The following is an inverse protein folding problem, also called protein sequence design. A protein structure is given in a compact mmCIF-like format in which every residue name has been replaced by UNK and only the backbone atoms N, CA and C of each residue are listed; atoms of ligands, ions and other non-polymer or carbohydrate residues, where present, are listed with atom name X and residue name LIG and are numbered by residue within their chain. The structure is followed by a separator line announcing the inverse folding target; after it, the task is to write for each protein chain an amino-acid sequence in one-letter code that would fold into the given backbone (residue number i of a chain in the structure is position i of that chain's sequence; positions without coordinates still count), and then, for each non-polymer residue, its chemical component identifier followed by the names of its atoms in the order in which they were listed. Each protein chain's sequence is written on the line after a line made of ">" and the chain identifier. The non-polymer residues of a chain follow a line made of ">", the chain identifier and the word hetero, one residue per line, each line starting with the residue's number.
data_IF_192990408702
#
_entry.id   IF_192990408702
#
_cell.length_a   1.000
_cell.length_b   1.000
_cell.length_c   1.000
_cell.angle_alpha   90.00
_cell.angle_beta   90.00
_cell.angle_gamma   90.00
#
_symmetry.space_group_name_H-M   'P 1'
#
loop_
_entity.id
_entity.type
_entity.pdbx_description
1 polymer ?
2 polymer ?
3 non-polymer ?
4 non-polymer ?
5 water ?
#
# COMPACT_ATOMS: atom_id res chain seq x y z
N UNK A 1 10.66 0.87 28.92
CA UNK A 1 10.13 -0.34 29.61
C UNK A 1 10.16 -1.57 28.71
N UNK A 2 11.36 -2.12 28.42
CA UNK A 2 11.47 -3.31 27.57
C UNK A 2 10.73 -4.55 28.12
N UNK A 3 9.47 -4.33 28.45
CA UNK A 3 8.57 -5.38 28.94
C UNK A 3 7.49 -5.38 27.87
N UNK A 4 6.90 -4.20 27.65
CA UNK A 4 5.88 -3.99 26.64
C UNK A 4 6.66 -3.76 25.35
N UNK A 5 7.09 -4.83 24.70
CA UNK A 5 7.87 -4.69 23.49
C UNK A 5 7.28 -5.40 22.28
N UNK A 6 6.03 -5.81 22.37
CA UNK A 6 5.44 -6.56 21.28
C UNK A 6 4.10 -6.05 20.87
N UNK A 7 3.93 -5.82 19.57
CA UNK A 7 2.66 -5.38 19.03
C UNK A 7 1.97 -6.68 18.61
N UNK A 8 0.88 -7.01 19.28
CA UNK A 8 0.13 -8.22 18.97
C UNK A 8 -0.79 -7.94 17.77
N UNK A 9 -0.81 -8.81 16.78
CA UNK A 9 -1.67 -8.51 15.66
C UNK A 9 -2.74 -9.53 15.35
N UNK A 10 -3.86 -9.04 14.86
CA UNK A 10 -4.94 -9.92 14.46
C UNK A 10 -4.66 -10.13 12.96
N UNK A 11 -4.41 -11.37 12.58
CA UNK A 11 -4.14 -11.72 11.20
C UNK A 11 -5.43 -12.33 10.63
N UNK A 12 -5.85 -11.81 9.47
CA UNK A 12 -7.05 -12.31 8.83
C UNK A 12 -6.77 -12.77 7.38
N UNK A 13 -7.23 -13.96 7.08
CA UNK A 13 -7.06 -14.50 5.74
C UNK A 13 -8.44 -14.58 5.12
N UNK A 14 -8.70 -13.81 4.06
CA UNK A 14 -10.01 -13.88 3.45
C UNK A 14 -10.20 -15.19 2.68
N UNK A 15 -11.38 -15.38 2.09
CA UNK A 15 -11.63 -16.62 1.38
C UNK A 15 -10.79 -16.79 0.11
N UNK A 16 -10.31 -15.70 -0.49
CA UNK A 16 -9.50 -15.86 -1.68
C UNK A 16 -8.12 -16.39 -1.32
N UNK A 17 -7.62 -15.96 -0.15
CA UNK A 17 -6.31 -16.40 0.28
C UNK A 17 -6.40 -17.88 0.61
N UNK A 18 -7.43 -18.23 1.37
CA UNK A 18 -7.67 -19.60 1.78
C UNK A 18 -7.68 -20.55 0.57
N UNK A 19 -8.52 -20.22 -0.41
CA UNK A 19 -8.65 -21.02 -1.62
C UNK A 19 -7.41 -21.02 -2.50
N UNK A 20 -7.01 -19.83 -2.92
CA UNK A 20 -5.88 -19.66 -3.84
C UNK A 20 -4.45 -19.82 -3.32
N UNK A 21 -4.17 -19.42 -2.08
CA UNK A 21 -2.82 -19.58 -1.52
C UNK A 21 -2.75 -20.83 -0.65
N UNK A 22 -3.75 -21.02 0.19
CA UNK A 22 -3.79 -22.18 1.05
C UNK A 22 -4.36 -23.42 0.35
N UNK A 23 -4.72 -23.24 -0.92
CA UNK A 23 -5.29 -24.32 -1.72
C UNK A 23 -6.43 -25.02 -1.00
N UNK A 24 -7.29 -24.23 -0.37
CA UNK A 24 -8.43 -24.75 0.38
C UNK A 24 -8.05 -25.64 1.55
N UNK A 25 -6.84 -25.51 2.06
CA UNK A 25 -6.41 -26.33 3.20
C UNK A 25 -6.05 -25.44 4.39
N UNK A 26 -6.70 -25.67 5.53
CA UNK A 26 -6.46 -24.86 6.71
C UNK A 26 -5.01 -24.81 7.17
N UNK A 27 -4.40 -25.97 7.38
CA UNK A 27 -3.02 -26.03 7.83
C UNK A 27 -2.07 -25.29 6.89
N UNK A 28 -2.31 -25.38 5.58
CA UNK A 28 -1.44 -24.71 4.61
C UNK A 28 -1.51 -23.19 4.72
N UNK A 29 -2.71 -22.70 4.96
CA UNK A 29 -2.97 -21.28 5.10
C UNK A 29 -2.32 -20.80 6.37
N UNK A 30 -2.62 -21.49 7.45
CA UNK A 30 -2.11 -21.16 8.77
C UNK A 30 -0.59 -21.16 8.78
N UNK A 31 0.04 -22.21 8.28
CA UNK A 31 1.48 -22.26 8.29
C UNK A 31 2.11 -21.17 7.43
N UNK A 32 1.49 -20.87 6.29
CA UNK A 32 2.06 -19.84 5.46
C UNK A 32 2.12 -18.51 6.22
N UNK A 33 1.02 -18.13 6.89
CA UNK A 33 0.95 -16.88 7.64
C UNK A 33 1.89 -16.83 8.85
N UNK A 34 1.87 -17.86 9.68
CA UNK A 34 2.76 -17.93 10.84
C UNK A 34 4.22 -17.77 10.44
N UNK A 35 4.65 -18.51 9.42
CA UNK A 35 6.02 -18.43 8.97
C UNK A 35 6.33 -17.05 8.39
N UNK A 36 5.37 -16.46 7.68
CA UNK A 36 5.60 -15.13 7.13
C UNK A 36 5.76 -14.11 8.26
N UNK A 37 4.87 -14.15 9.24
CA UNK A 37 4.94 -13.23 10.36
C UNK A 37 6.20 -13.45 11.20
N UNK A 38 6.63 -14.69 11.33
CA UNK A 38 7.84 -14.94 12.10
C UNK A 38 9.05 -14.30 11.40
N UNK A 39 9.09 -14.36 10.07
CA UNK A 39 10.20 -13.75 9.35
C UNK A 39 10.11 -12.22 9.39
N UNK A 40 8.91 -11.68 9.49
CA UNK A 40 8.75 -10.22 9.59
C UNK A 40 9.19 -9.81 10.99
N UNK A 41 8.83 -10.62 11.97
CA UNK A 41 9.21 -10.36 13.35
C UNK A 41 10.74 -10.38 13.51
N UNK A 42 11.40 -11.31 12.83
CA UNK A 42 12.85 -11.42 12.87
C UNK A 42 13.51 -10.11 12.44
N UNK A 43 12.99 -9.49 11.39
CA UNK A 43 13.55 -8.22 10.94
C UNK A 43 13.35 -7.15 12.03
N UNK A 44 12.10 -7.03 12.48
CA UNK A 44 11.78 -6.05 13.51
C UNK A 44 12.58 -6.17 14.81
N UNK A 45 12.47 -7.32 15.46
CA UNK A 45 13.16 -7.54 16.74
C UNK A 45 14.67 -7.29 16.74
N UNK A 46 15.34 -7.53 15.61
CA UNK A 46 16.78 -7.33 15.51
C UNK A 46 17.14 -5.92 15.03
N UNK A 47 16.14 -5.07 14.86
CA UNK A 47 16.41 -3.72 14.43
C UNK A 47 16.61 -2.82 15.66
N UNK A 48 17.75 -2.11 15.69
CA UNK A 48 18.05 -1.18 16.78
C UNK A 48 17.59 0.18 16.26
N UNK A 49 16.44 0.63 16.76
CA UNK A 49 15.88 1.88 16.30
C UNK A 49 16.70 3.13 16.57
N UNK A 50 17.71 3.01 17.42
CA UNK A 50 18.57 4.14 17.73
C UNK A 50 20.02 3.81 17.40
N UNK A 51 20.23 2.70 16.70
CA UNK A 51 21.57 2.26 16.33
C UNK A 51 22.31 1.86 17.59
N UNK A 52 21.57 1.65 18.67
CA UNK A 52 22.16 1.27 19.95
C UNK A 52 21.50 0.02 20.53
N UNK A 53 20.93 0.16 21.71
CA UNK A 53 20.31 -0.98 22.36
C UNK A 53 18.80 -0.93 22.42
N UNK A 54 18.20 -0.04 21.64
CA UNK A 54 16.75 0.07 21.62
C UNK A 54 16.23 -0.88 20.53
N UNK A 55 16.23 -2.17 20.85
CA UNK A 55 15.77 -3.22 19.94
C UNK A 55 14.99 -4.27 20.73
N UNK A 56 14.52 -5.31 20.05
CA UNK A 56 13.75 -6.32 20.77
C UNK A 56 12.27 -6.01 20.64
N UNK A 57 11.94 -4.98 19.86
CA UNK A 57 10.55 -4.61 19.64
C UNK A 57 10.06 -5.38 18.41
N UNK A 58 8.93 -6.05 18.55
CA UNK A 58 8.47 -6.81 17.42
C UNK A 58 6.99 -7.05 17.29
N UNK A 59 6.66 -8.03 16.47
CA UNK A 59 5.29 -8.37 16.19
C UNK A 59 5.01 -9.84 16.43
N UNK A 60 3.88 -10.13 17.05
CA UNK A 60 3.50 -11.52 17.32
C UNK A 60 2.00 -11.67 17.06
N UNK A 61 1.61 -12.83 16.56
CA UNK A 61 0.20 -13.10 16.27
C UNK A 61 -0.63 -13.33 17.52
N UNK A 62 -1.68 -12.55 17.69
CA UNK A 62 -2.55 -12.75 18.84
C UNK A 62 -3.62 -13.77 18.41
N UNK A 63 -3.98 -13.73 17.13
CA UNK A 63 -5.00 -14.65 16.61
C UNK A 63 -5.03 -14.66 15.07
N UNK A 64 -5.35 -15.81 14.51
CA UNK A 64 -5.48 -15.95 13.07
C UNK A 64 -6.94 -16.26 12.79
N UNK A 65 -7.54 -15.51 11.87
CA UNK A 65 -8.93 -15.72 11.49
C UNK A 65 -8.87 -16.12 10.02
N UNK A 66 -9.30 -17.34 9.71
CA UNK A 66 -9.29 -17.80 8.32
C UNK A 66 -10.73 -17.87 7.84
N UNK A 67 -11.11 -17.04 6.87
CA UNK A 67 -12.49 -17.10 6.38
C UNK A 67 -12.50 -18.13 5.27
N UNK A 68 -13.02 -19.30 5.57
CA UNK A 68 -13.05 -20.38 4.59
C UNK A 68 -13.92 -20.14 3.37
N UNK A 69 -15.02 -19.42 3.54
CA UNK A 69 -15.87 -19.16 2.40
C UNK A 69 -16.24 -17.69 2.35
N UNK A 70 -16.69 -17.22 1.18
CA UNK A 70 -17.08 -15.82 0.99
C UNK A 70 -18.21 -15.47 1.92
N UNK A 71 -18.28 -14.20 2.28
CA UNK A 71 -19.32 -13.74 3.17
C UNK A 71 -20.61 -13.56 2.37
N UNK A 72 -21.71 -14.05 2.91
CA UNK A 72 -23.00 -13.89 2.26
C UNK A 72 -23.52 -12.49 2.62
N UNK A 73 -23.94 -11.73 1.61
CA UNK A 73 -24.47 -10.39 1.83
C UNK A 73 -25.82 -10.19 1.14
N UNK A 74 -26.72 -9.46 1.80
CA UNK A 74 -28.02 -9.19 1.19
C UNK A 74 -27.74 -8.18 0.11
N UNK A 75 -28.36 -8.33 -1.07
CA UNK A 75 -28.14 -7.41 -2.19
C UNK A 75 -28.05 -5.95 -1.76
N UNK A 76 -27.17 -5.20 -2.41
CA UNK A 76 -26.98 -3.79 -2.08
C UNK A 76 -25.89 -3.57 -1.03
N UNK A 77 -25.59 -4.60 -0.26
CA UNK A 77 -24.57 -4.48 0.78
C UNK A 77 -23.22 -5.08 0.40
N UNK A 78 -22.15 -4.54 0.97
CA UNK A 78 -20.81 -5.05 0.70
C UNK A 78 -20.08 -5.50 1.97
N UNK A 79 -19.06 -6.34 1.79
CA UNK A 79 -18.26 -6.88 2.89
C UNK A 79 -16.91 -7.27 2.29
N UNK A 80 -15.83 -7.06 3.04
CA UNK A 80 -14.51 -7.34 2.50
C UNK A 80 -14.29 -8.79 2.12
N UNK A 81 -15.06 -9.69 2.71
CA UNK A 81 -14.91 -11.11 2.41
C UNK A 81 -16.00 -11.66 1.49
N UNK A 82 -16.70 -10.79 0.76
CA UNK A 82 -17.74 -11.27 -0.14
C UNK A 82 -17.12 -11.82 -1.42
N UNK A 83 -17.84 -12.71 -2.08
CA UNK A 83 -17.37 -13.33 -3.32
C UNK A 83 -16.93 -12.36 -4.39
N UNK A 84 -17.76 -11.35 -4.67
CA UNK A 84 -17.49 -10.37 -5.72
C UNK A 84 -16.54 -9.25 -5.34
N UNK A 85 -15.88 -8.68 -6.34
CA UNK A 85 -14.99 -7.56 -6.08
C UNK A 85 -15.79 -6.24 -6.19
N UNK A 86 -15.26 -5.18 -5.58
CA UNK A 86 -15.92 -3.87 -5.54
C UNK A 86 -14.91 -2.76 -5.77
N UNK A 87 -15.30 -1.67 -6.45
CA UNK A 87 -16.62 -1.36 -7.02
C UNK A 87 -16.95 -2.03 -8.37
N UNK A 88 -15.93 -2.49 -9.07
CA UNK A 88 -16.13 -3.11 -10.38
C UNK A 88 -16.04 -4.65 -10.32
N UNK A 89 -17.19 -5.30 -10.35
CA UNK A 89 -17.28 -6.75 -10.28
C UNK A 89 -16.40 -7.48 -11.29
N UNK A 90 -16.56 -7.15 -12.56
CA UNK A 90 -15.82 -7.80 -13.61
C UNK A 90 -14.34 -8.03 -13.28
N UNK A 91 -13.73 -7.11 -12.55
CA UNK A 91 -12.32 -7.25 -12.21
C UNK A 91 -12.05 -8.34 -11.17
N UNK A 92 -10.81 -8.83 -11.15
CA UNK A 92 -10.41 -9.87 -10.21
C UNK A 92 -10.29 -9.28 -8.82
N UNK A 93 -9.94 -8.00 -8.73
CA UNK A 93 -9.76 -7.38 -7.44
C UNK A 93 -10.61 -6.15 -7.19
N UNK A 94 -10.68 -5.80 -5.91
CA UNK A 94 -11.38 -4.63 -5.42
C UNK A 94 -10.49 -3.45 -5.71
N UNK A 95 -11.00 -2.26 -5.48
CA UNK A 95 -10.18 -1.09 -5.60
C UNK A 95 -9.40 -1.25 -4.29
N UNK A 96 -8.07 -1.32 -4.38
CA UNK A 96 -7.24 -1.52 -3.19
C UNK A 96 -7.54 -0.60 -2.00
N UNK A 97 -7.64 0.70 -2.22
CA UNK A 97 -7.94 1.60 -1.11
C UNK A 97 -9.32 1.28 -0.51
N UNK A 98 -10.30 1.02 -1.38
CA UNK A 98 -11.63 0.73 -0.91
C UNK A 98 -11.72 -0.56 -0.11
N UNK A 99 -10.86 -1.52 -0.41
CA UNK A 99 -10.91 -2.79 0.32
C UNK A 99 -10.41 -2.64 1.75
N UNK A 100 -9.38 -1.81 1.93
CA UNK A 100 -8.81 -1.58 3.25
C UNK A 100 -9.81 -0.88 4.16
N UNK A 101 -10.57 0.05 3.58
CA UNK A 101 -11.57 0.78 4.32
C UNK A 101 -12.69 -0.16 4.74
N UNK A 102 -13.10 -1.01 3.80
CA UNK A 102 -14.18 -1.96 4.09
C UNK A 102 -13.74 -2.93 5.18
N UNK A 103 -12.51 -3.42 5.05
CA UNK A 103 -11.96 -4.34 6.05
C UNK A 103 -11.95 -3.62 7.40
N UNK A 104 -11.45 -2.39 7.43
CA UNK A 104 -11.41 -1.65 8.70
C UNK A 104 -12.81 -1.49 9.29
N UNK A 105 -13.76 -1.23 8.42
CA UNK A 105 -15.13 -1.07 8.86
C UNK A 105 -15.69 -2.38 9.43
N UNK A 106 -15.52 -3.50 8.72
CA UNK A 106 -16.05 -4.78 9.20
C UNK A 106 -15.33 -5.44 10.39
N UNK A 107 -14.05 -5.15 10.54
CA UNK A 107 -13.27 -5.75 11.60
C UNK A 107 -13.21 -4.86 12.84
N UNK A 108 -13.82 -3.67 12.76
CA UNK A 108 -13.81 -2.69 13.87
C UNK A 108 -13.81 -3.24 15.28
N UNK A 109 -14.80 -4.07 15.57
CA UNK A 109 -14.98 -4.67 16.88
C UNK A 109 -13.76 -5.42 17.36
N UNK A 110 -13.17 -6.21 16.46
CA UNK A 110 -12.01 -7.00 16.80
C UNK A 110 -10.73 -6.18 16.76
N UNK A 111 -10.62 -5.25 15.82
CA UNK A 111 -9.41 -4.44 15.72
C UNK A 111 -9.24 -3.55 16.96
N UNK A 112 -10.36 -3.19 17.59
CA UNK A 112 -10.37 -2.34 18.79
C UNK A 112 -9.62 -2.97 19.96
N UNK A 113 -9.43 -4.29 19.91
CA UNK A 113 -8.75 -5.01 20.98
C UNK A 113 -7.31 -5.42 20.68
N UNK A 114 -6.75 -4.95 19.58
CA UNK A 114 -5.38 -5.34 19.26
C UNK A 114 -4.55 -4.18 18.78
N UNK A 115 -3.24 -4.35 18.88
CA UNK A 115 -2.34 -3.32 18.44
C UNK A 115 -2.56 -3.06 16.94
N UNK A 116 -2.56 -4.13 16.13
CA UNK A 116 -2.76 -4.03 14.67
C UNK A 116 -3.58 -5.18 14.08
N UNK A 117 -4.26 -4.90 12.97
CA UNK A 117 -5.01 -5.94 12.28
C UNK A 117 -4.51 -5.95 10.83
N UNK A 118 -4.30 -7.11 10.28
CA UNK A 118 -3.80 -7.15 8.91
C UNK A 118 -4.55 -8.18 8.09
N UNK A 119 -4.98 -7.75 6.89
CA UNK A 119 -5.72 -8.62 5.99
C UNK A 119 -4.82 -9.21 4.92
N UNK A 120 -4.88 -10.52 4.75
CA UNK A 120 -4.08 -11.15 3.71
C UNK A 120 -5.06 -11.64 2.67
N UNK A 121 -4.85 -11.23 1.43
CA UNK A 121 -5.78 -11.62 0.38
C UNK A 121 -5.00 -12.11 -0.81
N UNK A 122 -5.71 -12.51 -1.86
CA UNK A 122 -5.09 -12.99 -3.07
C UNK A 122 -5.89 -12.44 -4.26
N UNK A 123 -5.56 -11.23 -4.70
CA UNK A 123 -6.24 -10.64 -5.83
C UNK A 123 -5.31 -9.71 -6.56
N UNK A 124 -5.51 -9.63 -7.86
CA UNK A 124 -4.67 -8.83 -8.70
C UNK A 124 -5.02 -7.36 -8.77
N UNK A 125 -4.57 -6.59 -7.77
CA UNK A 125 -4.86 -5.15 -7.74
C UNK A 125 -4.19 -4.51 -8.94
N UNK A 126 -4.82 -3.49 -9.48
CA UNK A 126 -4.29 -2.79 -10.64
C UNK A 126 -2.90 -2.20 -10.48
N UNK A 127 -2.23 -2.10 -11.62
CA UNK A 127 -0.90 -1.54 -11.73
C UNK A 127 0.13 -2.11 -10.77
N UNK A 128 -0.02 -3.39 -10.47
CA UNK A 128 0.93 -4.10 -9.63
C UNK A 128 1.03 -3.72 -8.17
N UNK A 129 -0.04 -3.20 -7.60
CA UNK A 129 -0.09 -2.79 -6.19
C UNK A 129 -0.14 -4.07 -5.35
N UNK A 130 0.78 -4.22 -4.42
CA UNK A 130 0.81 -5.42 -3.57
C UNK A 130 0.15 -5.25 -2.22
N UNK A 131 0.17 -4.01 -1.72
CA UNK A 131 -0.42 -3.71 -0.43
C UNK A 131 -0.45 -2.24 -0.08
N UNK A 132 -1.05 -1.94 1.06
CA UNK A 132 -1.11 -0.58 1.57
C UNK A 132 -1.49 -0.61 3.05
N UNK A 133 -1.23 0.50 3.74
CA UNK A 133 -1.52 0.60 5.17
C UNK A 133 -1.66 2.06 5.61
N UNK A 134 -2.32 2.25 6.76
CA UNK A 134 -2.47 3.58 7.34
C UNK A 134 -1.18 3.84 8.14
N UNK A 135 -0.60 5.03 7.99
CA UNK A 135 0.64 5.32 8.67
C UNK A 135 0.43 5.62 10.16
N UNK A 136 1.34 5.12 10.98
CA UNK A 136 1.27 5.34 12.41
C UNK A 136 1.87 6.68 12.76
N UNK A 137 1.82 7.07 14.03
CA UNK A 137 2.38 8.33 14.46
C UNK A 137 2.46 8.43 15.98
N UNK A 138 3.46 9.17 16.50
CA UNK A 138 3.62 9.34 17.95
C UNK A 138 2.62 10.34 18.53
N UNK A 139 2.04 11.16 17.68
CA UNK A 139 1.08 12.16 18.12
C UNK A 139 0.03 11.48 18.97
N UNK A 140 -0.07 11.94 20.22
CA UNK A 140 -1.01 11.39 21.20
C UNK A 140 -2.41 11.06 20.68
N UNK A 141 -2.83 11.77 19.64
CA UNK A 141 -4.17 11.58 19.06
C UNK A 141 -4.13 10.93 17.68
N UNK A 142 -3.09 10.17 17.40
CA UNK A 142 -2.97 9.52 16.10
C UNK A 142 -4.07 8.49 15.89
N UNK A 143 -4.70 8.53 14.72
CA UNK A 143 -5.75 7.58 14.41
C UNK A 143 -5.20 6.32 13.73
N UNK A 144 -4.35 6.49 12.72
CA UNK A 144 -3.82 5.34 12.02
C UNK A 144 -2.62 4.67 12.64
N UNK A 145 -2.33 3.46 12.18
CA UNK A 145 -1.18 2.74 12.69
C UNK A 145 -1.37 2.02 14.01
N UNK A 146 -0.26 1.76 14.69
CA UNK A 146 -0.31 1.03 15.94
C UNK A 146 -1.15 1.67 17.03
N UNK A 147 -1.88 0.79 17.71
CA UNK A 147 -2.76 1.15 18.81
C UNK A 147 -4.12 1.69 18.34
N UNK A 148 -5.19 0.97 18.67
CA UNK A 148 -6.52 1.41 18.25
C UNK A 148 -6.92 2.71 18.94
N UNK A 149 -7.35 3.68 18.13
CA UNK A 149 -7.80 4.98 18.61
C UNK A 149 -9.01 5.26 17.73
N UNK A 150 -10.19 4.90 18.23
CA UNK A 150 -11.43 5.09 17.49
C UNK A 150 -11.53 6.33 16.64
N UNK A 151 -11.97 6.11 15.41
CA UNK A 151 -12.20 7.17 14.46
C UNK A 151 -13.66 6.98 14.13
N UNK A 152 -14.42 8.07 14.15
CA UNK A 152 -15.84 7.98 13.90
C UNK A 152 -16.11 8.13 12.42
N UNK A 153 -16.66 7.10 11.81
CA UNK A 153 -16.95 7.16 10.39
C UNK A 153 -18.33 7.75 10.22
N UNK A 154 -18.42 8.95 9.66
CA UNK A 154 -19.73 9.55 9.48
C UNK A 154 -20.71 8.63 8.74
N UNK A 155 -20.31 8.12 7.58
CA UNK A 155 -21.20 7.25 6.80
C UNK A 155 -21.40 5.88 7.43
N UNK A 156 -20.42 5.43 8.20
CA UNK A 156 -20.52 4.15 8.88
C UNK A 156 -21.38 4.25 10.12
N UNK A 157 -21.50 5.45 10.69
CA UNK A 157 -22.29 5.66 11.90
C UNK A 157 -21.77 4.82 13.06
N UNK A 158 -20.46 4.67 13.12
CA UNK A 158 -19.84 3.91 14.20
C UNK A 158 -18.34 4.12 14.26
N UNK A 159 -17.75 3.65 15.33
CA UNK A 159 -16.33 3.78 15.51
C UNK A 159 -15.63 2.72 14.67
N UNK A 160 -14.61 3.12 13.93
CA UNK A 160 -13.81 2.14 13.20
C UNK A 160 -12.38 2.50 13.61
N UNK A 161 -11.47 1.55 13.49
CA UNK A 161 -10.07 1.77 13.86
C UNK A 161 -9.18 1.63 12.65
N UNK A 162 -8.22 2.55 12.51
CA UNK A 162 -7.31 2.51 11.38
C UNK A 162 -5.95 1.87 11.70
N UNK A 163 -5.96 0.92 12.63
CA UNK A 163 -4.75 0.20 12.98
C UNK A 163 -4.63 -0.99 12.02
N UNK A 164 -4.79 -0.73 10.73
CA UNK A 164 -4.77 -1.81 9.77
C UNK A 164 -3.99 -1.63 8.47
N UNK A 165 -3.96 -2.70 7.69
CA UNK A 165 -3.26 -2.75 6.41
C UNK A 165 -3.56 -4.09 5.75
N UNK A 166 -3.14 -4.30 4.51
CA UNK A 166 -3.41 -5.56 3.83
C UNK A 166 -2.28 -5.90 2.87
N UNK A 167 -2.11 -7.20 2.65
CA UNK A 167 -1.11 -7.75 1.74
C UNK A 167 -1.84 -8.70 0.76
N UNK A 168 -1.48 -8.65 -0.51
CA UNK A 168 -2.05 -9.57 -1.49
C UNK A 168 -0.85 -10.33 -2.02
N UNK A 169 -0.98 -11.64 -2.20
CA UNK A 169 0.16 -12.37 -2.72
C UNK A 169 0.00 -12.67 -4.20
N UNK A 170 -0.98 -12.05 -4.81
CA UNK A 170 -1.20 -12.20 -6.25
C UNK A 170 -0.80 -10.93 -7.00
N UNK A 171 -0.19 -11.10 -8.15
CA UNK A 171 0.22 -9.96 -8.95
C UNK A 171 0.44 -10.36 -10.41
N UNK A 172 -0.25 -9.67 -11.32
CA UNK A 172 -0.16 -9.96 -12.74
C UNK A 172 -0.42 -11.44 -13.00
N UNK A 173 -1.54 -11.95 -12.48
CA UNK A 173 -1.91 -13.34 -12.70
C UNK A 173 -0.98 -14.41 -12.16
N UNK A 174 -0.02 -14.00 -11.34
CA UNK A 174 0.95 -14.92 -10.77
C UNK A 174 1.06 -14.77 -9.25
N UNK A 175 1.51 -15.83 -8.60
CA UNK A 175 1.71 -15.87 -7.16
C UNK A 175 3.10 -15.30 -6.91
N UNK A 176 3.23 -14.35 -5.99
CA UNK A 176 4.57 -13.83 -5.72
C UNK A 176 5.30 -14.82 -4.83
N UNK A 177 6.62 -14.64 -4.77
CA UNK A 177 7.51 -15.47 -3.98
C UNK A 177 7.43 -15.09 -2.50
N UNK A 178 7.63 -16.07 -1.61
CA UNK A 178 7.59 -15.82 -0.17
C UNK A 178 8.51 -14.68 0.23
N UNK A 179 9.70 -14.65 -0.36
CA UNK A 179 10.68 -13.63 -0.05
C UNK A 179 10.09 -12.26 -0.34
N UNK A 180 9.30 -12.15 -1.40
CA UNK A 180 8.68 -10.87 -1.79
C UNK A 180 7.48 -10.58 -0.89
N UNK A 181 6.65 -11.59 -0.65
CA UNK A 181 5.51 -11.44 0.23
C UNK A 181 5.96 -10.96 1.62
N UNK A 182 7.02 -11.55 2.16
CA UNK A 182 7.50 -11.15 3.49
C UNK A 182 7.83 -9.65 3.54
N UNK A 183 8.44 -9.15 2.48
CA UNK A 183 8.83 -7.76 2.42
C UNK A 183 7.66 -6.80 2.20
N UNK A 184 6.61 -7.28 1.54
CA UNK A 184 5.42 -6.46 1.37
C UNK A 184 4.86 -6.19 2.77
N UNK A 185 4.63 -7.25 3.55
CA UNK A 185 4.08 -7.10 4.89
C UNK A 185 4.99 -6.30 5.84
N UNK A 186 6.30 -6.50 5.76
CA UNK A 186 7.23 -5.75 6.60
C UNK A 186 7.02 -4.25 6.35
N UNK A 187 6.95 -3.90 5.06
CA UNK A 187 6.75 -2.54 4.61
C UNK A 187 5.38 -1.98 5.04
N UNK A 188 4.31 -2.74 4.90
CA UNK A 188 3.03 -2.20 5.31
C UNK A 188 3.01 -2.04 6.84
N UNK A 189 3.44 -3.05 7.58
CA UNK A 189 3.49 -2.92 9.03
C UNK A 189 4.42 -1.75 9.35
N UNK A 190 5.39 -1.49 8.47
CA UNK A 190 6.29 -0.37 8.65
C UNK A 190 5.56 0.99 8.72
N UNK A 191 4.60 1.23 7.83
CA UNK A 191 3.82 2.46 7.87
C UNK A 191 3.06 2.46 9.19
N UNK A 192 2.48 1.31 9.53
CA UNK A 192 1.73 1.16 10.74
C UNK A 192 2.61 1.60 11.95
N UNK A 193 3.91 1.29 11.90
CA UNK A 193 4.83 1.68 12.98
C UNK A 193 5.29 3.13 12.86
N UNK A 194 4.73 3.87 11.91
CA UNK A 194 5.09 5.28 11.76
C UNK A 194 6.03 5.65 10.62
N UNK A 195 6.48 4.69 9.83
CA UNK A 195 7.38 5.04 8.74
C UNK A 195 6.70 5.50 7.45
N UNK A 196 7.37 6.41 6.75
CA UNK A 196 6.91 6.93 5.46
C UNK A 196 7.85 6.28 4.46
N UNK A 197 7.66 6.56 3.18
CA UNK A 197 8.52 5.96 2.16
C UNK A 197 9.95 6.49 2.22
N UNK A 198 10.91 5.64 1.88
CA UNK A 198 12.28 6.07 1.85
C UNK A 198 12.37 7.02 0.67
N UNK A 199 12.84 8.25 0.91
CA UNK A 199 12.97 9.24 -0.16
C UNK A 199 14.20 9.07 -1.04
N UNK A 200 14.10 9.57 -2.28
CA UNK A 200 15.19 9.53 -3.24
C UNK A 200 15.86 10.91 -3.14
N UNK A 201 16.71 11.25 -4.09
CA UNK A 201 17.38 12.55 -4.05
C UNK A 201 18.30 12.66 -2.84
N UNK A 202 17.77 12.34 -1.67
CA UNK A 202 18.52 12.35 -0.43
C UNK A 202 19.33 11.06 -0.49
N UNK A 203 18.68 10.03 -1.04
CA UNK A 203 19.20 8.68 -1.24
C UNK A 203 20.17 8.10 -0.22
N UNK A 204 20.28 8.70 0.96
CA UNK A 204 21.15 8.11 1.96
C UNK A 204 20.31 6.90 2.38
N UNK A 205 19.00 7.06 2.23
CA UNK A 205 18.04 6.04 2.61
C UNK A 205 17.46 5.25 1.45
N UNK A 206 18.04 5.40 0.27
CA UNK A 206 17.60 4.70 -0.93
C UNK A 206 18.84 4.45 -1.79
N UNK A 207 19.77 3.63 -1.29
CA UNK A 207 21.02 3.30 -1.99
C UNK A 207 20.81 2.57 -3.31
N UNK A 208 21.77 2.70 -4.22
CA UNK A 208 21.71 2.01 -5.50
C UNK A 208 22.13 0.57 -5.24
N UNK A 209 21.89 -0.30 -6.22
CA UNK A 209 22.24 -1.73 -6.12
C UNK A 209 23.68 -1.96 -5.67
N UNK A 210 24.60 -1.24 -6.30
CA UNK A 210 26.01 -1.34 -5.99
C UNK A 210 26.33 -0.95 -4.55
N UNK A 211 25.30 -0.61 -3.78
CA UNK A 211 25.49 -0.22 -2.38
C UNK A 211 24.69 -1.10 -1.43
N UNK A 212 23.88 -2.00 -2.00
CA UNK A 212 23.09 -2.88 -1.17
C UNK A 212 21.62 -2.79 -1.50
N UNK A 213 21.26 -1.90 -2.41
CA UNK A 213 19.87 -1.74 -2.81
C UNK A 213 19.01 -0.94 -1.85
N UNK A 214 17.72 -0.88 -2.15
CA UNK A 214 16.75 -0.15 -1.35
C UNK A 214 16.42 -0.81 0.00
N UNK A 215 16.01 0.01 0.95
CA UNK A 215 15.62 -0.49 2.27
C UNK A 215 14.16 -0.82 2.14
N UNK A 216 13.65 -1.59 3.09
CA UNK A 216 12.26 -2.03 3.04
C UNK A 216 11.19 -0.97 2.80
N UNK A 217 11.39 0.25 3.30
CA UNK A 217 10.34 1.24 3.08
C UNK A 217 10.34 1.87 1.69
N UNK A 218 11.21 1.42 0.79
CA UNK A 218 11.17 1.98 -0.57
C UNK A 218 9.82 1.51 -1.12
N UNK A 219 9.13 2.35 -1.88
CA UNK A 219 7.82 1.98 -2.43
C UNK A 219 7.78 0.93 -3.54
N UNK A 220 8.88 0.75 -4.25
CA UNK A 220 8.93 -0.25 -5.31
C UNK A 220 9.42 -1.57 -4.70
N UNK A 221 8.52 -2.54 -4.58
CA UNK A 221 8.83 -3.84 -3.99
C UNK A 221 10.07 -4.54 -4.56
N UNK A 222 10.14 -4.66 -5.89
CA UNK A 222 11.24 -5.30 -6.62
C UNK A 222 12.22 -6.20 -5.87
N UNK A 223 12.33 -7.44 -6.35
CA UNK A 223 13.24 -8.44 -5.77
C UNK A 223 13.25 -8.45 -4.24
N UNK A 224 14.33 -9.00 -3.69
CA UNK A 224 14.50 -9.10 -2.24
C UNK A 224 15.84 -9.76 -1.97
N UNK A 225 16.71 -9.72 -2.97
CA UNK A 225 18.04 -10.32 -2.90
C UNK A 225 19.13 -9.43 -2.34
N UNK A 226 19.05 -8.12 -2.59
CA UNK A 226 20.06 -7.20 -2.08
C UNK A 226 20.02 -7.16 -0.55
N UNK A 227 21.15 -6.87 0.06
CA UNK A 227 21.23 -6.84 1.51
C UNK A 227 20.30 -5.87 2.24
N UNK A 228 20.20 -4.64 1.75
CA UNK A 228 19.36 -3.64 2.40
C UNK A 228 17.87 -3.95 2.38
N UNK A 229 17.46 -4.80 1.45
CA UNK A 229 16.05 -5.16 1.31
C UNK A 229 15.38 -5.63 2.61
N UNK A 230 16.14 -6.28 3.49
CA UNK A 230 15.54 -6.76 4.73
C UNK A 230 15.89 -5.89 5.94
N UNK A 231 16.18 -4.61 5.68
CA UNK A 231 16.53 -3.70 6.76
C UNK A 231 15.84 -2.35 6.60
N UNK A 232 15.67 -1.65 7.71
CA UNK A 232 15.04 -0.33 7.72
C UNK A 232 16.14 0.70 7.56
N UNK A 233 15.86 1.72 6.77
CA UNK A 233 16.81 2.81 6.55
C UNK A 233 16.88 3.67 7.80
N UNK A 234 17.83 4.62 7.78
CA UNK A 234 17.99 5.56 8.89
C UNK A 234 16.74 6.43 8.94
N UNK A 235 16.17 6.70 7.78
CA UNK A 235 14.96 7.52 7.71
C UNK A 235 13.80 6.81 8.43
N UNK A 236 13.64 5.52 8.19
CA UNK A 236 12.56 4.76 8.84
C UNK A 236 12.82 4.62 10.34
N UNK A 237 14.09 4.44 10.70
CA UNK A 237 14.46 4.27 12.09
C UNK A 237 14.04 5.45 12.93
N UNK A 238 14.44 6.64 12.53
CA UNK A 238 14.08 7.83 13.26
C UNK A 238 12.58 7.89 13.40
N UNK A 239 11.91 7.74 12.26
CA UNK A 239 10.47 7.80 12.22
C UNK A 239 9.79 6.76 13.14
N UNK A 240 10.24 5.51 13.06
CA UNK A 240 9.62 4.46 13.86
C UNK A 240 9.96 4.56 15.35
N UNK A 241 11.18 4.98 15.63
CA UNK A 241 11.62 5.14 17.00
C UNK A 241 10.71 6.08 17.77
N UNK A 242 10.39 7.23 17.20
CA UNK A 242 9.52 8.15 17.91
C UNK A 242 8.17 7.50 18.15
N UNK A 243 7.62 6.87 17.11
CA UNK A 243 6.32 6.24 17.26
C UNK A 243 6.30 5.18 18.36
N UNK A 244 7.28 4.29 18.37
CA UNK A 244 7.37 3.26 19.39
C UNK A 244 7.54 3.85 20.79
N UNK A 245 8.51 4.75 20.94
CA UNK A 245 8.77 5.38 22.23
C UNK A 245 7.55 6.02 22.84
N UNK A 246 6.59 6.35 22.00
CA UNK A 246 5.38 7.00 22.46
C UNK A 246 4.19 6.06 22.62
N UNK A 247 4.02 5.14 21.68
CA UNK A 247 2.89 4.22 21.70
C UNK A 247 3.08 2.89 22.40
N UNK A 248 4.32 2.44 22.60
CA UNK A 248 4.54 1.15 23.24
C UNK A 248 3.83 1.04 24.58
N UNK A 249 3.94 2.08 25.39
CA UNK A 249 3.31 2.05 26.70
C UNK A 249 1.80 1.92 26.56
N UNK A 250 1.24 2.52 25.51
CA UNK A 250 -0.20 2.49 25.30
C UNK A 250 -0.80 1.14 24.88
N UNK A 251 -0.15 0.39 23.99
CA UNK A 251 -0.74 -0.89 23.61
C UNK A 251 0.15 -2.11 23.43
N UNK A 252 1.46 -1.93 23.47
CA UNK A 252 2.38 -3.06 23.33
C UNK A 252 2.27 -3.97 24.55
N UNK A 253 2.56 -5.26 24.34
CA UNK A 253 2.49 -6.24 25.42
C UNK A 253 3.82 -6.99 25.54
N UNK A 254 3.89 -7.96 26.45
CA UNK A 254 5.11 -8.73 26.63
C UNK A 254 5.24 -9.81 25.55
N UNK A 255 6.47 -10.04 25.11
CA UNK A 255 6.77 -11.03 24.07
C UNK A 255 6.34 -12.44 24.42
N UNK A 256 6.14 -13.25 23.38
CA UNK A 256 5.73 -14.64 23.52
C UNK A 256 4.45 -14.80 24.30
N UNK B 1 2.40 1.70 1.01
CA UNK B 1 2.03 1.28 -0.36
C UNK B 1 3.23 0.62 -1.04
N UNK B 2 3.00 -0.52 -1.68
CA UNK B 2 4.08 -1.19 -2.38
C UNK B 2 3.66 -1.54 -3.79
N UNK B 3 4.48 -1.19 -4.76
CA UNK B 3 4.18 -1.48 -6.13
C UNK B 3 5.24 -2.37 -6.72
N UNK B 4 4.85 -3.13 -7.72
CA UNK B 4 5.77 -3.97 -8.44
C UNK B 4 5.79 -3.43 -9.85
N UNK B 5 6.91 -2.85 -10.27
CA UNK B 5 6.96 -2.31 -11.65
C UNK B 5 6.79 -3.48 -12.63
N UNK B 6 6.51 -3.15 -13.89
CA UNK B 6 6.35 -4.18 -14.88
C UNK B 6 6.67 -3.56 -16.24
N UNK B 7 5.87 -3.87 -17.25
CA UNK B 7 6.14 -3.33 -18.57
C UNK B 7 5.33 -2.06 -18.81
N UNK B 8 5.94 -1.07 -19.48
CA UNK B 8 5.29 0.21 -19.78
C UNK B 8 4.34 0.09 -20.98
N UNK B 9 4.56 -0.91 -21.82
CA UNK B 9 3.72 -1.15 -22.99
C UNK B 9 2.43 -1.78 -22.48
N UNK B 10 2.55 -2.52 -21.39
CA UNK B 10 1.41 -3.17 -20.75
C UNK B 10 0.66 -2.12 -19.95
N UNK B 11 1.41 -1.27 -19.26
CA UNK B 11 0.84 -0.20 -18.46
C UNK B 11 0.09 0.74 -19.37
N UNK B 12 0.68 1.00 -20.53
CA UNK B 12 0.06 1.89 -21.50
C UNK B 12 -1.36 1.45 -21.82
N UNK B 13 -1.50 0.22 -22.29
CA UNK B 13 -2.82 -0.30 -22.64
C UNK B 13 -3.76 -0.52 -21.46
N UNK B 14 -3.21 -0.82 -20.29
CA UNK B 14 -4.05 -1.03 -19.11
C UNK B 14 -4.63 0.29 -18.59
N UNK B 15 -3.96 1.40 -18.84
CA UNK B 15 -4.47 2.67 -18.36
C UNK B 15 -5.52 3.27 -19.28
N UNK B 16 -6.41 4.06 -18.67
CA UNK B 16 -7.50 4.72 -19.40
C UNK B 16 -6.93 5.98 -20.05
N UNK B 17 -6.08 6.67 -19.31
CA UNK B 17 -5.48 7.90 -19.78
C UNK B 17 -3.97 7.80 -19.81
N UNK B 18 -3.40 8.47 -20.80
CA UNK B 18 -1.96 8.56 -20.97
C UNK B 18 -1.76 9.92 -21.61
N UNK B 19 -1.25 10.87 -20.84
CA UNK B 19 -1.04 12.22 -21.32
C UNK B 19 0.32 12.73 -20.87
N UNK B 20 0.75 13.83 -21.46
CA UNK B 20 2.02 14.45 -21.11
C UNK B 20 1.80 15.82 -20.49
N UNK B 21 0.64 16.00 -19.87
CA UNK B 21 0.24 17.25 -19.22
C UNK B 21 1.29 17.88 -18.32
N UNK B 22 1.01 19.13 -17.92
CA UNK B 22 1.89 19.88 -17.02
C UNK B 22 1.16 20.15 -15.72
N UNK B 23 1.90 20.58 -14.69
CA UNK B 23 1.30 20.87 -13.40
C UNK B 23 1.51 22.35 -13.08
N UNK B 24 1.47 23.17 -14.13
CA UNK B 24 1.65 24.62 -14.01
C UNK B 24 0.64 25.19 -13.02
N UNK B 25 -0.47 24.48 -12.86
CA UNK B 25 -1.50 24.93 -11.93
C UNK B 25 -1.04 24.76 -10.49
N UNK B 26 -1.66 23.83 -9.77
CA UNK B 26 -1.31 23.57 -8.38
C UNK B 26 -1.98 22.32 -7.81
N UNK B 27 -1.94 22.20 -6.49
CA UNK B 27 -2.53 21.06 -5.78
C UNK B 27 -3.48 21.52 -4.68
N UNK B 28 -4.61 20.83 -4.54
CA UNK B 28 -5.59 21.17 -3.52
C UNK B 28 -5.88 19.97 -2.63
N UNK B 29 -5.84 20.19 -1.31
CA UNK B 29 -6.09 19.12 -0.34
C UNK B 29 -7.53 19.14 0.18
N UNK B 30 -8.06 17.97 0.52
CA UNK B 30 -9.42 17.86 1.04
C UNK B 30 -9.46 17.19 2.42
N UNK B 31 -10.65 17.06 2.98
CA UNK B 31 -10.82 16.45 4.28
C UNK B 31 -11.19 14.96 4.20
N UNK B 32 -11.11 14.28 5.32
CA UNK B 32 -11.42 12.86 5.36
C UNK B 32 -10.51 12.16 6.35
N UNK B 33 -10.50 10.81 6.36
CA UNK B 33 -9.65 10.07 7.29
C UNK B 33 -8.24 10.67 7.30
N UNK B 34 -7.59 10.60 6.14
CA UNK B 34 -6.25 11.14 6.00
C UNK B 34 -6.29 12.27 4.97
N UNK B 35 -7.20 12.14 3.99
CA UNK B 35 -7.34 13.17 2.99
C UNK B 35 -7.18 12.76 1.55
N UNK B 36 -7.63 13.65 0.67
CA UNK B 36 -7.53 13.44 -0.76
C UNK B 36 -6.83 14.66 -1.35
N UNK B 37 -6.17 14.46 -2.50
CA UNK B 37 -5.46 15.54 -3.13
C UNK B 37 -5.94 15.63 -4.58
N UNK B 38 -6.03 16.85 -5.10
CA UNK B 38 -6.45 17.03 -6.49
C UNK B 38 -5.57 18.06 -7.18
N UNK B 39 -4.83 17.58 -8.19
CA UNK B 39 -3.95 18.43 -8.96
C UNK B 39 -4.65 19.04 -10.17
N UNK B 40 -4.40 20.32 -10.42
CA UNK B 40 -4.99 20.95 -11.58
C UNK B 40 -3.86 20.99 -12.60
N UNK B 41 -4.12 20.40 -13.76
CA UNK B 41 -3.10 20.34 -14.80
C UNK B 41 -3.61 20.73 -16.18
N UNK B 42 -2.73 21.34 -16.97
CA UNK B 42 -3.08 21.73 -18.32
C UNK B 42 -2.61 20.61 -19.23
N UNK B 43 -3.55 19.88 -19.82
CA UNK B 43 -3.21 18.77 -20.70
C UNK B 43 -2.46 19.28 -21.92
N UNK B 44 -1.94 18.36 -22.71
CA UNK B 44 -1.20 18.72 -23.90
C UNK B 44 -1.45 17.69 -24.99
N UNK B 45 -0.53 16.73 -25.10
CA UNK B 45 -0.69 15.70 -26.10
C UNK B 45 -1.21 14.42 -25.46
N UNK B 46 -2.47 14.09 -25.73
CA UNK B 46 -3.03 12.86 -25.19
C UNK B 46 -2.62 11.71 -26.10
N UNK B 47 -2.18 10.62 -25.50
CA UNK B 47 -1.75 9.47 -26.27
C UNK B 47 -2.78 8.36 -26.14
N UNK B 48 -3.67 8.50 -25.16
CA UNK B 48 -4.70 7.50 -24.93
C UNK B 48 -5.84 8.06 -24.07
N UNK B 49 -7.05 7.55 -24.30
CA UNK B 49 -8.19 8.00 -23.53
C UNK B 49 -8.99 9.10 -24.20
N UNK B 50 -8.92 9.18 -25.53
CA UNK B 50 -9.67 10.20 -26.26
C UNK B 50 -11.17 9.94 -26.05
N UNK B 51 -11.54 8.67 -26.08
CA UNK B 51 -12.93 8.26 -25.89
C UNK B 51 -13.40 8.46 -24.46
N UNK B 52 -12.96 7.56 -23.57
CA UNK B 52 -13.33 7.61 -22.15
C UNK B 52 -13.51 9.02 -21.62
N UNK B 53 -12.41 9.76 -21.48
CA UNK B 53 -12.46 11.14 -20.99
C UNK B 53 -11.64 12.04 -21.91
N UNK B 54 -12.23 12.48 -23.03
CA UNK B 54 -11.51 13.35 -23.97
C UNK B 54 -11.07 14.65 -23.29
N UNK B 55 -9.77 14.85 -23.17
CA UNK B 55 -9.21 16.04 -22.54
C UNK B 55 -9.52 16.11 -21.04
N UNK B 56 -8.49 15.89 -20.21
CA UNK B 56 -8.64 15.91 -18.75
C UNK B 56 -8.09 17.23 -18.18
N UNK B 57 -8.59 17.63 -17.01
CA UNK B 57 -8.15 18.88 -16.41
C UNK B 57 -7.79 18.68 -14.94
N UNK B 58 -8.48 17.76 -14.28
CA UNK B 58 -8.26 17.50 -12.87
C UNK B 58 -7.85 16.05 -12.63
N UNK B 59 -6.71 15.87 -11.97
CA UNK B 59 -6.22 14.54 -11.65
C UNK B 59 -6.31 14.32 -10.13
N UNK B 60 -7.03 13.27 -9.73
CA UNK B 60 -7.20 12.96 -8.32
C UNK B 60 -6.32 11.82 -7.80
N UNK B 61 -5.80 12.01 -6.59
CA UNK B 61 -4.94 11.04 -5.94
C UNK B 61 -5.15 11.12 -4.43
N UNK B 62 -4.75 10.06 -3.74
CA UNK B 62 -4.85 9.97 -2.29
C UNK B 62 -3.84 10.96 -1.75
N UNK B 63 -4.10 11.56 -0.60
CA UNK B 63 -3.16 12.52 -0.02
C UNK B 63 -2.03 11.80 0.70
N UNK B 64 -2.33 10.65 1.29
CA UNK B 64 -1.33 9.89 2.02
C UNK B 64 -0.53 8.93 1.11
N UNK B 65 0.79 9.06 1.09
CA UNK B 65 1.60 8.18 0.26
C UNK B 65 1.47 6.72 0.70
N UNK B 66 1.35 6.50 2.01
CA UNK B 66 1.22 5.14 2.53
C UNK B 66 0.00 4.46 1.94
N UNK B 67 -0.97 5.26 1.50
CA UNK B 67 -2.20 4.77 0.89
C UNK B 67 -2.15 4.84 -0.65
N UNK B 68 -0.93 4.92 -1.18
CA UNK B 68 -0.64 4.99 -2.61
C UNK B 68 -0.90 6.35 -3.26
N UNK B 69 -0.98 7.40 -2.44
CA UNK B 69 -1.18 8.73 -2.99
C UNK B 69 -0.03 9.11 -3.89
N UNK B 70 -0.30 9.92 -4.90
CA UNK B 70 0.72 10.36 -5.86
C UNK B 70 1.34 11.70 -5.47
N UNK B 71 2.66 11.82 -5.62
CA UNK B 71 3.36 13.05 -5.30
C UNK B 71 3.97 13.73 -6.52
N UNK B 72 3.40 14.87 -6.92
CA UNK B 72 3.90 15.63 -8.07
C UNK B 72 4.51 16.96 -7.60
N UNK B 73 4.47 17.97 -8.48
CA UNK B 73 5.00 19.28 -8.14
C UNK B 73 4.37 20.43 -8.92
N UNK B 74 4.18 21.54 -8.22
CA UNK B 74 3.56 22.75 -8.76
C UNK B 74 4.44 23.53 -9.74
N UNK B 75 3.80 24.20 -10.70
CA UNK B 75 4.48 25.00 -11.72
C UNK B 75 5.89 24.53 -12.04
N UNK B 76 6.05 23.23 -12.17
CA UNK B 76 7.35 22.64 -12.47
C UNK B 76 7.37 22.07 -13.89
N UNK B 77 8.29 21.13 -14.11
CA UNK B 77 8.46 20.49 -15.41
C UNK B 77 7.30 19.58 -15.83
N UNK B 78 7.37 19.06 -17.06
CA UNK B 78 6.32 18.19 -17.59
C UNK B 78 6.44 16.75 -17.10
N UNK B 79 5.31 16.06 -17.03
CA UNK B 79 5.29 14.67 -16.59
C UNK B 79 4.52 13.84 -17.59
N UNK B 80 4.91 12.58 -17.73
CA UNK B 80 4.21 11.65 -18.59
C UNK B 80 3.30 10.97 -17.58
N UNK B 81 2.01 11.28 -17.62
CA UNK B 81 1.07 10.70 -16.65
C UNK B 81 0.15 9.63 -17.22
N UNK B 82 -0.27 8.73 -16.35
CA UNK B 82 -1.18 7.65 -16.71
C UNK B 82 -2.18 7.69 -15.56
N UNK B 83 -3.34 7.08 -15.74
CA UNK B 83 -4.33 7.10 -14.68
C UNK B 83 -5.56 6.34 -15.10
N UNK B 84 -6.61 6.39 -14.28
CA UNK B 84 -7.85 5.70 -14.61
C UNK B 84 -9.06 6.62 -14.51
N UNK B 85 -10.13 6.25 -15.20
CA UNK B 85 -11.37 7.03 -15.20
C UNK B 85 -12.41 6.35 -14.30
N UNK B 86 -12.92 7.09 -13.32
CA UNK B 86 -13.93 6.55 -12.42
C UNK B 86 -14.88 7.62 -11.95
N UNK B 87 -16.15 7.46 -12.32
CA UNK B 87 -17.19 8.42 -11.95
C UNK B 87 -16.82 9.81 -12.48
N UNK B 88 -16.54 9.87 -13.78
CA UNK B 88 -16.20 11.13 -14.43
C UNK B 88 -14.91 11.80 -14.04
N UNK B 89 -13.99 11.06 -13.42
CA UNK B 89 -12.73 11.66 -13.02
C UNK B 89 -11.51 10.76 -13.26
N UNK B 90 -10.34 11.40 -13.23
CA UNK B 90 -9.09 10.69 -13.43
C UNK B 90 -8.33 10.56 -12.11
N UNK B 91 -7.95 9.33 -11.77
CA UNK B 91 -7.20 9.07 -10.55
C UNK B 91 -5.88 8.40 -10.90
N UNK B 92 -4.81 8.91 -10.31
CA UNK B 92 -3.49 8.36 -10.52
C UNK B 92 -2.96 7.99 -9.14
N UNK B 93 -2.10 6.97 -9.12
CA UNK B 93 -1.52 6.52 -7.87
C UNK B 93 -0.02 6.31 -8.02
N UNK B 94 0.64 6.11 -6.88
CA UNK B 94 2.08 5.89 -6.83
C UNK B 94 2.51 4.69 -7.67
N UNK B 95 1.60 3.73 -7.84
CA UNK B 95 1.90 2.53 -8.60
C UNK B 95 1.65 2.74 -10.11
N UNK B 96 1.03 3.85 -10.47
CA UNK B 96 0.79 4.13 -11.88
C UNK B 96 2.07 4.61 -12.57
N UNK B 97 2.21 4.26 -13.84
CA UNK B 97 3.36 4.71 -14.59
C UNK B 97 3.33 6.25 -14.59
N UNK B 98 4.38 6.84 -14.03
CA UNK B 98 4.52 8.29 -13.98
C UNK B 98 6.00 8.60 -14.04
N UNK B 99 6.36 9.57 -14.87
CA UNK B 99 7.76 9.94 -14.99
C UNK B 99 7.95 11.37 -15.50
N UNK B 100 8.97 12.06 -15.00
CA UNK B 100 9.24 13.42 -15.45
C UNK B 100 9.64 13.36 -16.92
N UNK B 101 8.94 14.11 -17.76
CA UNK B 101 9.22 14.14 -19.19
C UNK B 101 10.70 14.43 -19.44
N UNK B 102 11.37 15.03 -18.46
CA UNK B 102 12.78 15.35 -18.56
C UNK B 102 13.59 14.06 -18.55
N UNK B 103 13.38 13.27 -17.50
CA UNK B 103 14.07 12.01 -17.29
C UNK B 103 13.83 11.02 -18.42
N UNK B 104 12.65 11.11 -19.05
CA UNK B 104 12.30 10.20 -20.12
C UNK B 104 13.40 10.14 -21.19
N UNK B 105 14.11 9.01 -21.21
CA UNK B 105 15.21 8.80 -22.16
C UNK B 105 14.73 8.69 -23.61
N UNK B 106 15.65 8.94 -24.53
CA UNK B 106 15.35 8.88 -25.96
C UNK B 106 14.82 7.50 -26.34
N UNK B 107 15.34 6.48 -25.67
CA UNK B 107 14.92 5.11 -25.90
C UNK B 107 13.44 4.98 -25.56
N UNK B 108 13.07 5.42 -24.36
CA UNK B 108 11.68 5.33 -23.90
C UNK B 108 10.69 6.13 -24.75
N UNK B 109 11.02 7.38 -25.06
CA UNK B 109 10.11 8.20 -25.86
C UNK B 109 9.89 7.54 -27.21
N UNK B 110 10.90 6.79 -27.64
CA UNK B 110 10.84 6.05 -28.90
C UNK B 110 9.83 4.91 -28.75
N UNK B 111 9.85 4.27 -27.58
CA UNK B 111 8.91 3.19 -27.31
C UNK B 111 7.52 3.77 -27.09
N UNK B 112 7.48 4.98 -26.53
CA UNK B 112 6.23 5.68 -26.28
C UNK B 112 5.56 5.91 -27.64
N UNK B 113 6.33 6.42 -28.60
CA UNK B 113 5.80 6.67 -29.93
C UNK B 113 5.30 5.40 -30.57
N UNK B 114 5.75 4.26 -30.06
CA UNK B 114 5.33 2.96 -30.56
C UNK B 114 3.88 2.78 -30.06
N UNK B 115 3.16 3.90 -30.04
CA UNK B 115 1.76 3.97 -29.62
C UNK B 115 0.97 3.76 -30.91
N UNK B 116 1.64 4.04 -32.04
CA UNK B 116 1.06 3.89 -33.36
C UNK B 116 0.47 2.50 -33.46
N UNK B 117 1.14 1.56 -32.81
CA UNK B 117 0.70 0.17 -32.80
C UNK B 117 -0.64 0.16 -32.10
N UNK B 118 -0.76 0.99 -31.06
CA UNK B 118 -1.98 1.10 -30.27
C UNK B 118 -2.34 -0.26 -29.69
N UNK B 119 -1.46 -1.24 -29.93
CA UNK B 119 -1.64 -2.60 -29.45
C UNK B 119 -2.97 -2.91 -28.83
N UNK B 120 -3.25 -2.21 -27.73
CA UNK B 120 -4.48 -2.33 -26.94
C UNK B 120 -5.65 -3.00 -27.67
N UNK B 121 -5.99 -2.50 -28.86
CA UNK B 121 -7.08 -3.08 -29.62
C UNK B 121 -6.61 -3.64 -30.96
#
# INVERSE_FOLDING_TARGET
>A
DPMKNTCKLLVVADHRFYRYMGRGEESTTTNYLIELIDRVDDIYRNTAWDNAGFKGYGIQIEQIRILKSPQEVKPGEKHYNMAKSYPNEEKDAWDVKMLLEQFSFDIAEEASKVCLAHLFTYQDFDMGTLGLAYVGSPRANSHGGVCPKAYYSPVGKKNIYLNSGLTSTKNYGKTILTKEADLVTTHELGHNFGAEHDPDGLAECAPNEDQGGKYVMYPIAVSGDHENNKMFSQCSKQSIYKTIESKAQECFQERS
>B
CTCSPSHPQDAFCNSDIVIRAKVVGKKLVKEGPFGTLVYTIKQMKMYRGFTKMPHVQYIHTEASESLCGLKLEVNKYQYLLTGRVYDGKMYTGLCNFVERWDQLTLSQRKGLNYRYHLGCN
#
